data_IF_268953719457
#
_entry.id   IF_268953719457
#
_cell.length_a   1.000
_cell.length_b   1.000
_cell.length_c   1.000
_cell.angle_alpha   90.00
_cell.angle_beta   90.00
_cell.angle_gamma   90.00
#
_symmetry.space_group_name_H-M   'P 1'
#
loop_
_entity.id
_entity.type
_entity.pdbx_description
1 polymer ?
#
# COMPACT_ATOMS: atom_id res chain seq x y z
N UNK A 1 -12.99 -13.55 5.02
CA UNK A 1 -14.15 -12.83 4.73
C UNK A 1 -13.64 -12.28 3.57
N UNK A 2 -14.40 -13.44 2.35
CA UNK A 2 -14.24 -12.97 0.89
C UNK A 2 -15.36 -12.13 0.52
N UNK A 3 -15.92 -10.91 0.54
CA UNK A 3 -16.20 -10.07 -0.09
C UNK A 3 -16.17 -9.47 -1.34
N UNK A 4 -16.53 -10.34 -2.31
CA UNK A 4 -16.27 -9.83 -3.73
C UNK A 4 -16.86 -8.62 -3.37
N UNK A 5 -15.79 -7.92 -3.70
CA UNK A 5 -16.33 -5.93 -3.67
C UNK A 5 -16.69 -6.25 -5.11
N UNK A 6 -18.22 -6.20 -5.57
CA UNK A 6 -18.80 -5.47 -6.96
C UNK A 6 -18.84 -4.13 -6.75
N UNK A 7 -18.09 -3.24 -7.14
CA UNK A 7 -18.46 -1.96 -7.34
C UNK A 7 -19.48 -2.13 -8.71
N UNK A 8 -20.39 -1.07 -7.95
CA UNK A 8 -21.35 -0.61 -9.22
C UNK A 8 -20.50 0.25 -10.23
N UNK A 9 -20.87 0.25 -11.65
CA UNK A 9 -20.59 1.05 -12.71
C UNK A 9 -20.66 2.54 -12.13
N UNK A 10 -21.59 3.04 -11.65
CA UNK A 10 -22.12 4.37 -11.31
C UNK A 10 -21.25 4.75 -10.44
N UNK A 11 -20.55 3.88 -9.43
CA UNK A 11 -19.58 4.42 -8.60
C UNK A 11 -18.18 4.50 -8.74
N UNK A 12 -18.11 3.26 -9.99
CA UNK A 12 -16.80 3.33 -10.91
C UNK A 12 -16.65 4.64 -11.75
N UNK A 13 -17.32 5.18 -12.40
CA UNK A 13 -17.51 6.69 -12.82
C UNK A 13 -17.38 7.74 -12.14
N UNK A 14 -17.99 7.40 -11.19
CA UNK A 14 -18.28 8.77 -9.80
C UNK A 14 -16.52 8.60 -9.36
N UNK A 15 -15.63 7.26 -8.91
CA UNK A 15 -14.63 7.77 -8.85
C UNK A 15 -13.32 8.04 -9.71
N UNK A 16 -13.64 7.86 -11.09
CA UNK A 16 -13.33 8.02 -12.22
C UNK A 16 -13.14 9.88 -12.36
N UNK A 17 -14.20 10.32 -12.32
CA UNK A 17 -14.22 11.72 -12.02
C UNK A 17 -13.98 12.67 -10.54
N UNK A 18 -14.02 11.73 -9.76
CA UNK A 18 -13.31 12.67 -8.30
C UNK A 18 -11.46 12.25 -8.89
N UNK A 19 -11.30 10.95 -9.12
CA UNK A 19 -9.83 11.14 -9.46
C UNK A 19 -9.52 12.31 -10.64
N UNK A 20 -9.94 12.43 -11.44
CA UNK A 20 -9.58 13.67 -12.70
C UNK A 20 -9.88 14.98 -12.00
N UNK A 21 -10.75 15.43 -10.82
CA UNK A 21 -10.81 16.68 -10.30
C UNK A 21 -9.64 16.72 -9.14
N UNK A 22 -9.05 15.84 -8.56
CA UNK A 22 -8.51 15.94 -7.07
C UNK A 22 -7.39 15.18 -6.72
N UNK A 23 -7.01 13.94 -7.79
CA UNK A 23 -5.64 13.35 -7.47
C UNK A 23 -4.42 13.98 -7.92
N UNK A 24 -3.37 14.26 -7.39
CA UNK A 24 -2.13 14.35 -7.79
C UNK A 24 -1.21 12.59 -8.10
N UNK A 25 -1.37 12.32 -9.35
CA UNK A 25 -0.64 10.91 -9.51
C UNK A 25 0.97 11.40 -9.56
N UNK A 26 2.11 10.85 -9.30
CA UNK A 26 3.16 10.81 -9.11
C UNK A 26 4.10 10.51 -10.07
N UNK A 27 4.73 10.94 -11.26
CA UNK A 27 5.27 10.88 -12.47
C UNK A 27 4.38 10.59 -13.25
N UNK A 28 2.96 11.22 -13.27
CA UNK A 28 2.24 11.16 -14.84
C UNK A 28 1.33 12.10 -14.73
N UNK A 29 1.40 13.10 -15.82
CA UNK A 29 0.77 13.88 -16.46
C UNK A 29 -1.06 13.46 -16.54
N UNK A 30 -1.60 14.39 -15.62
CA UNK A 30 -3.24 14.22 -15.37
C UNK A 30 -3.51 13.47 -17.25
N UNK A 31 -3.19 14.57 -18.11
CA UNK A 31 -3.70 14.29 -19.59
C UNK A 31 -3.31 12.42 -19.96
N UNK A 32 -3.15 11.79 -19.18
CA UNK A 32 -2.11 10.55 -19.83
C UNK A 32 -3.43 9.62 -19.19
N UNK A 33 -3.93 10.02 -18.34
CA UNK A 33 -4.72 8.79 -17.00
C UNK A 33 -6.54 9.36 -17.00
N UNK A 34 -6.56 10.56 -16.55
CA UNK A 34 -7.86 11.44 -16.81
C UNK A 34 -9.02 11.06 -17.35
N UNK A 35 -10.13 10.46 -16.48
CA UNK A 35 -11.33 9.60 -17.22
C UNK A 35 -10.92 7.95 -17.90
N UNK A 36 -9.60 7.57 -17.54
CA UNK A 36 -9.19 5.69 -17.86
C UNK A 36 -8.47 5.44 -16.46
N UNK A 37 -8.45 6.04 -15.41
CA UNK A 37 -7.63 5.43 -14.65
C UNK A 37 -8.09 4.13 -13.78
N UNK A 38 -6.67 3.40 -13.77
CA UNK A 38 -6.93 1.77 -13.51
C UNK A 38 -6.75 2.25 -11.54
N UNK A 39 -8.11 1.11 -11.04
CA UNK A 39 -8.47 1.62 -9.70
C UNK A 39 -8.03 0.26 -9.31
N UNK A 40 -7.31 -0.07 -8.71
CA UNK A 40 -7.29 -1.13 -8.09
C UNK A 40 -8.06 -1.43 -6.30
N UNK A 41 -8.72 -2.73 -6.52
CA UNK A 41 -9.01 -2.95 -4.82
C UNK A 41 -8.76 -3.92 -3.87
N UNK A 42 -8.02 -4.75 -4.51
CA UNK A 42 -7.47 -6.12 -3.90
C UNK A 42 -6.30 -6.27 -4.27
N UNK A 43 -5.18 -6.46 -3.29
CA UNK A 43 -3.91 -7.33 -3.57
C UNK A 43 -3.48 -8.56 -2.52
N UNK A 44 -3.26 -9.50 -3.23
CA UNK A 44 -2.68 -10.80 -2.59
C UNK A 44 -1.60 -11.57 -3.22
N UNK A 45 -0.07 -11.76 -2.29
CA UNK A 45 0.97 -11.81 -2.43
C UNK A 45 1.57 -11.23 -3.83
N UNK A 46 1.26 -11.24 -4.73
CA UNK A 46 2.04 -10.52 -6.08
C UNK A 46 0.90 -9.96 -7.01
N UNK A 47 -0.09 -10.36 -6.55
CA UNK A 47 -1.10 -9.96 -7.41
C UNK A 47 -2.39 -8.88 -7.22
N UNK A 48 -2.64 -7.95 -8.50
CA UNK A 48 -4.10 -6.86 -8.04
C UNK A 48 -4.99 -7.37 -8.50
N UNK A 49 -6.36 -6.65 -8.18
CA UNK A 49 -7.47 -6.82 -9.07
C UNK A 49 -8.04 -5.10 -8.78
N UNK A 50 -8.31 -4.92 -10.12
CA UNK A 50 -8.46 -4.01 -10.23
C UNK A 50 -10.36 -3.97 -10.03
N UNK A 51 -11.07 -2.92 -9.82
CA UNK A 51 -12.66 -2.42 -9.34
C UNK A 51 -13.77 -3.10 -10.97
N UNK A 52 -12.60 -3.81 -11.51
CA UNK A 52 -13.48 -4.87 -12.68
C UNK A 52 -13.28 -6.05 -12.58
N UNK A 53 -12.48 -6.39 -11.68
CA UNK A 53 -12.04 -8.00 -11.46
C UNK A 53 -11.15 -8.33 -12.34
N UNK A 54 -10.05 -7.70 -12.91
CA UNK A 54 -9.08 -8.31 -13.42
C UNK A 54 -8.34 -7.99 -12.54
N UNK A 55 -7.12 -9.52 -13.35
CA UNK A 55 -6.03 -9.42 -12.41
C UNK A 55 -4.80 -8.93 -12.64
N UNK A 56 -4.38 -8.77 -12.56
CA UNK A 56 -2.70 -8.12 -13.03
C UNK A 56 -1.47 -8.97 -11.81
N UNK A 57 -0.59 -8.97 -12.63
CA UNK A 57 0.94 -9.07 -11.88
C UNK A 57 1.27 -7.93 -11.56
N UNK A 58 1.78 -7.87 -10.34
CA UNK A 58 2.19 -6.50 -9.98
C UNK A 58 3.93 -6.73 -9.70
N UNK A 59 4.44 -6.53 -11.28
CA UNK A 59 6.37 -6.80 -11.76
C UNK A 59 7.36 -5.87 -10.70
N UNK A 60 6.67 -4.76 -10.63
CA UNK A 60 7.06 -3.42 -9.87
C UNK A 60 6.71 -3.98 -8.19
N UNK A 61 6.58 -4.29 -7.61
CA UNK A 61 6.12 -4.21 -6.08
C UNK A 61 5.51 -2.76 -5.78
N UNK A 62 4.72 -2.35 -6.31
CA UNK A 62 3.96 -1.40 -5.81
C UNK A 62 5.41 0.11 -5.85
N UNK A 63 5.96 -0.25 -6.59
CA UNK A 63 7.03 0.99 -6.82
C UNK A 63 8.13 0.56 -5.57
N UNK A 64 8.63 -0.62 -5.44
CA UNK A 64 9.58 -1.15 -4.62
C UNK A 64 8.91 -1.55 -3.22
N UNK A 65 7.55 -1.15 -2.52
CA UNK A 65 7.34 -0.95 -1.73
C UNK A 65 6.66 -2.23 -0.93
N UNK A 66 6.04 -3.16 -2.07
CA UNK A 66 5.85 -4.41 -1.35
C UNK A 66 6.89 -5.75 -1.52
N UNK A 67 7.97 -5.58 -1.07
CA UNK A 67 8.78 -6.67 -1.01
C UNK A 67 8.39 -7.86 -0.61
N UNK A 68 7.56 -7.67 0.39
CA UNK A 68 6.89 -9.01 1.21
C UNK A 68 5.63 -9.00 0.84
N UNK A 69 5.15 -8.81 -0.13
CA UNK A 69 3.91 -9.34 -1.12
C UNK A 69 2.61 -8.09 -0.26
N UNK A 70 1.27 -7.72 -1.51
CA UNK A 70 0.11 -8.13 -0.85
C UNK A 70 -0.33 -9.00 0.16
N UNK A 71 -1.76 -8.17 0.98
CA UNK A 71 -2.43 -9.10 1.92
C UNK A 71 -2.02 -9.35 3.04
N UNK A 72 -0.81 -8.96 3.44
CA UNK A 72 0.17 -9.48 4.59
C UNK A 72 -0.32 -8.95 6.07
N UNK A 73 -1.72 -9.86 6.53
CA UNK A 73 -2.13 -9.62 7.66
C UNK A 73 -1.96 -9.63 8.98
N UNK A 74 -0.27 -10.42 8.93
CA UNK A 74 0.28 -10.16 10.38
C UNK A 74 1.21 -9.33 10.13
N UNK A 75 1.08 -8.63 8.98
CA UNK A 75 2.21 -7.46 8.97
C UNK A 75 0.73 -6.37 9.58
N UNK A 76 -0.12 -6.01 9.31
CA UNK A 76 -1.28 -5.50 9.48
C UNK A 76 -1.43 -5.25 11.17
N UNK A 77 -0.89 -6.36 11.64
CA UNK A 77 -1.73 -6.33 12.94
C UNK A 77 -0.75 -6.19 13.82
N UNK A 78 0.88 -6.35 13.82
CA UNK A 78 1.78 -5.89 14.15
C UNK A 78 1.79 -4.39 13.91
N UNK A 79 1.26 -3.92 13.11
CA UNK A 79 1.45 -2.29 12.85
C UNK A 79 0.28 -1.71 13.74
N UNK A 80 -0.97 -2.13 13.41
CA UNK A 80 -1.90 -1.69 14.17
C UNK A 80 -2.00 -2.07 16.04
N UNK A 81 -1.36 -3.41 16.74
CA UNK A 81 -0.76 -3.46 17.63
C UNK A 81 -0.12 -2.24 18.31
N UNK A 82 1.57 -1.78 17.68
CA UNK A 82 2.00 -0.73 17.99
C UNK A 82 1.76 0.49 17.99
N UNK A 83 0.17 0.52 16.97
CA UNK A 83 -0.18 2.09 16.92
C UNK A 83 -0.82 2.55 18.41
N UNK A 84 -1.17 0.95 18.78
CA UNK A 84 -2.81 1.28 20.02
C UNK A 84 -1.74 1.55 20.81
N UNK A 85 -0.60 1.15 21.33
CA UNK A 85 1.11 1.32 22.25
C UNK A 85 1.46 2.93 22.19
N UNK A 86 2.31 3.09 21.21
CA UNK A 86 2.33 4.13 20.84
C UNK A 86 3.34 4.06 19.00
N UNK A 87 2.42 4.94 18.58
CA UNK A 87 2.87 5.27 17.23
C UNK A 87 4.37 6.13 16.49
N UNK A 88 4.78 6.83 17.80
CA UNK A 88 5.74 7.52 17.38
C UNK A 88 6.64 7.94 18.81
N UNK A 89 7.45 8.13 19.12
CA UNK A 89 8.34 8.67 20.29
C UNK A 89 7.93 9.76 20.17
N UNK A 90 8.36 10.58 21.59
CA UNK A 90 8.46 12.05 21.67
C UNK A 90 10.26 12.20 21.55
N UNK A 91 10.03 13.72 20.47
CA UNK A 91 11.42 14.06 19.71
C UNK A 91 12.46 13.83 21.11
N UNK A 92 13.57 13.28 20.20
CA UNK A 92 15.15 12.89 21.36
C UNK A 92 14.94 11.81 21.94
N UNK A 93 13.90 10.93 21.79
CA UNK A 93 13.60 9.47 22.35
C UNK A 93 13.54 8.39 21.35
N UNK A 94 13.51 7.31 21.83
CA UNK A 94 13.01 5.98 20.61
C UNK A 94 12.50 5.31 21.50
N UNK A 95 11.07 4.10 20.57
CA UNK A 95 10.52 3.12 20.89
C UNK A 95 11.12 1.61 20.45
N UNK A 96 11.11 0.74 21.34
CA UNK A 96 11.32 -0.42 21.02
C UNK A 96 11.72 -1.56 19.94
N UNK A 97 10.33 -1.10 18.89
CA UNK A 97 10.69 -1.47 17.64
C UNK A 97 11.81 -0.82 16.86
N UNK A 98 12.21 0.14 17.20
CA UNK A 98 13.11 0.94 16.71
C UNK A 98 14.61 0.73 16.77
N UNK A 99 14.85 0.75 18.11
CA UNK A 99 16.14 -0.45 18.87
C UNK A 99 16.14 -1.44 18.21
N UNK A 100 15.22 -2.22 17.89
CA UNK A 100 15.53 -3.57 18.02
C UNK A 100 15.61 -3.56 16.22
N UNK A 101 14.83 -2.78 15.10
CA UNK A 101 15.19 -3.04 13.55
C UNK A 101 16.34 -2.55 13.59
N UNK A 102 16.95 -1.62 14.41
CA UNK A 102 18.53 -1.11 14.24
C UNK A 102 19.33 -2.39 14.60
N UNK A 103 19.66 -2.50 15.41
CA UNK A 103 20.30 -3.86 16.16
C UNK A 103 20.32 -4.69 14.94
N UNK A 104 18.82 -5.47 14.43
CA UNK A 104 19.06 -6.86 13.45
C UNK A 104 19.78 -6.04 12.14
N UNK A 105 19.18 -4.65 11.71
CA UNK A 105 20.31 -4.50 10.73
C UNK A 105 21.47 -3.83 11.02
N UNK A 106 22.14 -3.78 11.68
CA UNK A 106 23.41 -3.70 12.27
C UNK A 106 24.16 -5.24 12.17
N UNK A 107 23.07 -6.12 12.06
CA UNK A 107 24.17 -7.51 12.30
C UNK A 107 23.98 -8.09 11.23
N UNK A 108 23.30 -7.77 10.13
CA UNK A 108 23.39 -8.19 8.78
C UNK A 108 23.86 -7.76 7.84
N UNK A 109 24.82 -6.23 8.26
CA UNK A 109 25.48 -5.52 7.53
C UNK A 109 27.15 -6.07 7.65
N UNK A 110 27.97 -6.32 6.73
CA UNK A 110 29.06 -6.72 7.03
C UNK A 110 30.34 -5.68 6.94
N UNK A 111 30.53 -4.60 7.22
CA UNK A 111 31.42 -4.08 7.23
C UNK A 111 30.64 -3.07 9.13
N UNK A 112 31.27 -3.51 10.20
CA UNK A 112 31.24 -2.92 10.87
C UNK A 112 32.36 -2.02 11.61
#
# INVERSE_FOLDING_TARGET
>A
MNKDILISGEKIEELQSLASQNLFMHAQQINDWAGDLRIFVKGEGVWVTDVNGNKFLDSTGGLWFKGAGYGRSEIGQAIYEQICEIETPPAMAACIPQIELAAKIADIYPDK
#
